data_IF_142368744042
#
_entry.id   IF_142368744042
#
_cell.length_a   1.000
_cell.length_b   1.000
_cell.length_c   1.000
_cell.angle_alpha   90.00
_cell.angle_beta   90.00
_cell.angle_gamma   90.00
#
_symmetry.space_group_name_H-M   'P 1'
#
loop_
_entity.id
_entity.type
_entity.pdbx_description
1 polymer ?
#
# COMPACT_ATOMS: atom_id res chain seq x y z
N UNK A 1 34.33 29.71 -1.36
CA UNK A 1 33.55 28.69 -0.36
C UNK A 1 32.09 28.90 -0.17
N UNK A 2 32.15 29.75 -0.11
CA UNK A 2 29.98 30.49 0.50
C UNK A 2 29.19 30.47 -0.92
N UNK A 3 29.93 29.97 -2.06
CA UNK A 3 29.30 29.83 -3.40
C UNK A 3 29.28 28.71 -3.52
N UNK A 4 29.69 27.68 -3.10
CA UNK A 4 29.57 26.10 -3.07
C UNK A 4 28.30 25.75 -2.06
N UNK A 5 28.11 26.57 -0.89
CA UNK A 5 27.48 26.54 0.38
C UNK A 5 25.63 26.92 -0.24
N UNK A 6 25.73 27.84 -1.20
CA UNK A 6 24.47 27.95 -1.76
C UNK A 6 23.72 27.10 -2.91
N UNK A 7 24.87 26.93 -3.43
CA UNK A 7 24.72 25.23 -4.64
C UNK A 7 24.41 24.17 -3.91
N UNK A 8 24.72 23.98 -3.02
CA UNK A 8 24.33 22.92 -1.58
C UNK A 8 22.72 22.55 -1.43
N UNK A 9 22.58 23.99 -1.37
CA UNK A 9 21.41 23.97 -0.56
C UNK A 9 20.31 24.12 -1.30
N UNK A 10 20.28 24.20 -2.73
CA UNK A 10 19.18 24.26 -3.77
C UNK A 10 19.27 23.21 -4.78
N UNK A 11 20.15 22.01 -4.49
CA UNK A 11 20.36 20.81 -4.51
C UNK A 11 19.18 19.78 -3.42
N UNK A 12 19.18 20.35 -2.40
CA UNK A 12 18.42 19.71 -1.07
C UNK A 12 16.96 20.33 -1.48
N UNK A 13 16.09 21.12 -2.16
CA UNK A 13 15.35 21.50 -2.14
C UNK A 13 14.57 21.42 -4.00
N UNK A 14 14.95 20.35 -4.79
CA UNK A 14 14.11 19.48 -5.35
C UNK A 14 13.28 18.33 -4.61
N UNK A 15 12.56 18.80 -4.16
CA UNK A 15 11.16 18.19 -3.67
C UNK A 15 10.85 16.93 -4.17
N UNK A 16 11.64 16.17 -2.79
CA UNK A 16 10.65 14.91 -2.60
C UNK A 16 8.88 15.31 -2.09
N UNK A 17 8.27 15.59 -2.74
CA UNK A 17 6.70 15.25 -2.58
C UNK A 17 6.11 14.18 -2.61
N UNK A 18 5.87 13.71 -1.48
CA UNK A 18 5.28 12.80 -0.98
C UNK A 18 3.80 13.51 -1.22
N UNK A 19 3.09 13.31 -2.33
CA UNK A 19 1.81 12.91 -2.41
C UNK A 19 1.29 12.28 -1.10
N UNK A 20 0.24 13.22 -0.04
CA UNK A 20 -0.34 12.19 0.47
C UNK A 20 -1.70 12.27 0.11
N UNK A 21 -1.59 10.58 -0.26
CA UNK A 21 -3.06 10.12 -0.62
C UNK A 21 -3.73 9.87 0.50
N UNK A 22 -5.22 10.62 -0.03
CA UNK A 22 -6.41 10.63 1.11
C UNK A 22 -6.61 9.00 0.93
N UNK A 23 -6.12 7.71 1.47
CA UNK A 23 -6.74 5.95 0.72
C UNK A 23 -7.90 6.15 0.99
N UNK A 24 -8.61 5.49 0.14
CA UNK A 24 -9.99 5.16 0.47
C UNK A 24 -10.29 4.48 1.76
N UNK A 25 -10.62 5.12 2.47
CA UNK A 25 -11.34 4.28 4.16
C UNK A 25 -11.49 3.25 4.52
N UNK A 26 -11.76 2.33 3.34
CA UNK A 26 -12.03 1.19 3.32
C UNK A 26 -11.50 0.32 4.18
N UNK A 27 -11.76 -0.36 5.27
CA UNK A 27 -11.00 -0.89 6.05
C UNK A 27 -10.51 -2.05 5.87
N UNK A 28 -10.96 -2.81 4.15
CA UNK A 28 -10.17 -3.76 3.61
C UNK A 28 -8.94 -3.31 2.90
N UNK A 29 -8.76 -1.91 2.81
CA UNK A 29 -7.63 -1.36 2.17
C UNK A 29 -6.23 -1.37 3.53
N UNK A 30 -7.00 -1.76 4.33
CA UNK A 30 -5.70 -2.08 5.66
C UNK A 30 -5.86 -3.50 5.75
N UNK A 31 -6.35 -4.35 5.61
CA UNK A 31 -6.19 -5.59 5.22
C UNK A 31 -4.78 -6.43 5.91
N UNK A 32 -4.26 -7.11 5.73
CA UNK A 32 -3.05 -8.06 5.84
C UNK A 32 -3.55 -9.50 6.08
N UNK A 33 -3.17 -10.27 5.25
CA UNK A 33 -2.50 -11.40 5.37
C UNK A 33 -2.23 -11.88 6.81
N UNK A 34 -3.62 -12.87 7.79
CA UNK A 34 -2.97 -12.55 9.13
C UNK A 34 -1.39 -13.70 9.43
N UNK A 35 -0.83 -13.87 10.10
CA UNK A 35 0.05 -14.45 10.40
C UNK A 35 -0.14 -15.34 11.59
N UNK A 36 0.39 -16.69 11.66
CA UNK A 36 0.56 -18.07 13.36
C UNK A 36 -1.12 -17.98 13.07
N UNK A 37 -2.43 -17.33 12.47
CA UNK A 37 -3.27 -18.35 12.93
C UNK A 37 -3.81 -19.30 13.59
N UNK A 38 -4.70 -19.70 14.20
CA UNK A 38 -5.11 -20.86 14.56
C UNK A 38 -6.57 -21.78 13.91
N UNK A 39 -6.72 -20.59 13.10
CA UNK A 39 -7.83 -20.63 11.76
C UNK A 39 -7.03 -21.58 10.57
N UNK A 40 -7.09 -22.58 10.03
CA UNK A 40 -6.43 -23.39 8.79
C UNK A 40 -7.50 -23.12 7.40
N UNK A 41 -8.87 -22.39 7.28
CA UNK A 41 -9.35 -22.64 6.57
C UNK A 41 -8.82 -21.88 5.61
N UNK A 42 -8.51 -22.09 4.24
CA UNK A 42 -7.83 -21.50 2.78
C UNK A 42 -8.63 -20.57 1.94
N UNK A 43 -8.31 -19.32 1.79
CA UNK A 43 -8.89 -18.12 1.39
C UNK A 43 -8.08 -17.76 0.23
N UNK A 44 -8.99 -16.98 -0.93
CA UNK A 44 -8.16 -16.41 -2.00
C UNK A 44 -8.97 -14.92 -2.04
N UNK A 45 -8.30 -13.55 -2.60
CA UNK A 45 -8.63 -12.32 -2.18
C UNK A 45 -7.74 -11.66 -3.13
N UNK A 46 -7.97 -10.37 -3.60
CA UNK A 46 -7.20 -9.56 -3.91
C UNK A 46 -6.67 -8.33 -2.67
N UNK A 47 -5.54 -8.56 -2.13
CA UNK A 47 -5.57 -7.73 -0.81
C UNK A 47 -4.56 -6.70 -1.49
N UNK A 48 -4.70 -5.22 -1.27
CA UNK A 48 -3.92 -4.23 -1.38
C UNK A 48 -2.79 -4.59 -0.65
N UNK A 49 -1.60 -4.34 -1.01
CA UNK A 49 -0.48 -4.52 -0.33
C UNK A 49 0.58 -2.75 -0.70
N UNK A 50 0.28 -2.16 0.69
CA UNK A 50 0.74 -0.49 0.55
C UNK A 50 2.79 -0.14 0.39
N UNK A 51 3.18 -1.23 0.80
CA UNK A 51 4.65 -1.32 0.33
C UNK A 51 5.10 -0.80 -1.26
N UNK A 52 4.28 -1.85 -1.63
CA UNK A 52 4.58 -2.15 -3.04
C UNK A 52 3.19 -1.05 -3.98
N UNK A 53 2.58 -0.30 -3.32
CA UNK A 53 1.42 0.38 -3.85
C UNK A 53 0.66 -0.28 -5.01
N UNK A 54 0.34 -1.70 -4.58
CA UNK A 54 -0.04 -2.68 -5.67
C UNK A 54 -1.03 -3.63 -5.08
N UNK A 55 -2.22 -4.08 -5.68
CA UNK A 55 -2.36 -5.23 -5.59
C UNK A 55 -2.57 -6.58 -5.95
N UNK A 56 -2.78 -7.61 -5.00
CA UNK A 56 -1.74 -8.87 -5.07
C UNK A 56 -3.33 -9.75 -4.84
N UNK A 57 -3.08 -10.66 -5.85
CA UNK A 57 -3.88 -11.93 -5.40
C UNK A 57 -3.90 -13.27 -4.79
N UNK A 58 -4.02 -13.31 -4.04
CA UNK A 58 -3.19 -14.14 -2.85
C UNK A 58 -4.11 -14.92 -2.26
N UNK A 59 -3.10 -16.55 -1.96
CA UNK A 59 -4.05 -17.49 -1.05
C UNK A 59 -3.61 -17.32 0.20
N UNK A 60 -4.38 -17.18 1.39
CA UNK A 60 -4.30 -17.32 2.74
C UNK A 60 -4.71 -17.81 3.55
N UNK A 61 -3.95 -18.66 4.90
CA UNK A 61 -4.76 -19.31 5.78
C UNK A 61 -5.30 -18.24 6.86
N UNK A 62 -7.38 -18.49 7.11
CA UNK A 62 -7.71 -17.21 7.70
C UNK A 62 -8.63 -18.03 8.25
N UNK A 63 -9.32 -17.07 9.53
CA UNK A 63 -10.36 -17.79 10.11
C UNK A 63 -11.93 -17.06 9.35
N UNK A 64 -11.48 -15.51 8.06
CA UNK A 64 -12.52 -14.85 7.65
C UNK A 64 -11.62 -14.90 6.26
N UNK A 65 -12.45 -14.46 5.09
CA UNK A 65 -11.93 -12.99 3.96
C UNK A 65 -11.32 -12.33 4.91
N UNK A 66 -10.31 -12.18 3.88
CA UNK A 66 -10.21 -10.50 3.82
C UNK A 66 -9.89 -9.90 2.28
N UNK A 67 -9.56 -8.02 2.28
CA UNK A 67 -9.60 -7.90 1.01
C UNK A 67 -10.72 -7.85 0.06
N UNK A 68 -10.74 -8.13 -1.02
CA UNK A 68 -11.68 -7.59 -2.25
C UNK A 68 -11.66 -9.03 -2.87
N UNK A 69 -13.26 -8.99 -3.83
CA UNK A 69 -13.30 -10.15 -4.61
C UNK A 69 -12.59 -9.50 -5.78
N UNK A 70 -12.78 -8.66 -6.60
CA UNK A 70 -12.26 -7.69 -7.87
C UNK A 70 -11.17 -7.44 -7.67
N UNK A 71 -10.19 -7.47 -8.26
CA UNK A 71 -9.17 -6.75 -8.81
C UNK A 71 -9.38 -4.78 -8.91
N UNK A 72 -10.04 -4.51 -9.57
CA UNK A 72 -11.18 -3.46 -9.74
C UNK A 72 -11.18 -2.72 -8.08
N UNK A 73 -11.90 -3.76 -7.31
CA UNK A 73 -11.97 -2.73 -6.31
C UNK A 73 -11.41 -3.09 -5.23
N UNK A 74 -10.12 -3.61 -5.64
CA UNK A 74 -8.47 -3.30 -4.77
C UNK A 74 -7.86 -2.13 -5.02
N UNK A 75 -7.97 -1.70 -6.21
CA UNK A 75 -7.00 -0.67 -7.25
C UNK A 75 -7.56 0.17 -6.99
N UNK A 76 -8.90 0.71 -6.13
CA UNK A 76 -9.76 1.68 -5.54
C UNK A 76 -8.29 2.07 -4.31
N UNK A 77 -7.77 1.41 -3.99
CA UNK A 77 -6.95 1.41 -2.87
C UNK A 77 -5.56 2.08 -3.12
N UNK A 78 -5.26 2.35 -4.51
CA UNK A 78 -3.92 2.44 -5.04
C UNK A 78 -3.76 3.84 -5.17
N UNK A 79 -2.37 4.48 -5.24
CA UNK A 79 -2.25 6.16 -5.06
C UNK A 79 -1.58 6.28 -7.00
N UNK A 80 -3.05 6.58 -7.70
CA UNK A 80 -2.84 7.17 -9.00
C UNK A 80 -1.82 8.69 -8.93
N UNK A 81 -0.68 8.65 -9.37
CA UNK A 81 -0.34 10.14 -9.89
C UNK A 81 -1.23 10.55 -10.84
#
# INVERSE_FOLDING_TARGET
MKRYLIIAILLITFSSCKRECLKNQEAACLEQAPDGTTCQAYWESWVYNPETDNCEFKGYSGCSPIGFETEAACEECECHN
#
